data_IF_386559200159
#
_entry.id   IF_386559200159
#
_cell.length_a   1.000
_cell.length_b   1.000
_cell.length_c   1.000
_cell.angle_alpha   90.00
_cell.angle_beta   90.00
_cell.angle_gamma   90.00
#
_symmetry.space_group_name_H-M   'P 1'
#
loop_
_entity.id
_entity.type
_entity.pdbx_description
1 polymer ?
#
# COMPACT_ATOMS: atom_id res chain seq x y z
N UNK A 1 -8.76 -16.48 -13.26
CA UNK A 1 -7.79 -16.42 -13.01
C UNK A 1 -6.91 -15.02 -12.28
N UNK A 2 -6.36 -15.30 -10.73
CA UNK A 2 -5.80 -13.78 -10.38
C UNK A 2 -4.58 -13.44 -11.16
N UNK A 3 -4.73 -12.00 -10.99
CA UNK A 3 -3.35 -11.66 -12.25
C UNK A 3 -2.28 -11.66 -11.14
N UNK A 4 -1.26 -12.07 -11.77
CA UNK A 4 -0.18 -12.46 -10.72
C UNK A 4 0.33 -11.08 -10.21
N UNK A 5 0.59 -10.57 -9.10
CA UNK A 5 1.58 -9.55 -8.30
C UNK A 5 2.61 -9.95 -7.23
N UNK A 6 3.04 -9.03 -7.20
CA UNK A 6 4.52 -8.99 -5.48
C UNK A 6 4.01 -8.07 -4.93
N UNK A 7 3.85 -8.25 -3.83
CA UNK A 7 3.96 -7.49 -2.48
C UNK A 7 5.46 -7.04 -1.95
N UNK A 8 5.54 -5.60 -1.82
CA UNK A 8 6.50 -4.85 -1.82
C UNK A 8 6.67 -4.49 -0.42
N UNK A 9 5.78 -3.45 -0.01
CA UNK A 9 5.58 -3.35 1.44
C UNK A 9 4.12 -3.69 1.94
N UNK A 10 4.06 -4.42 3.50
CA UNK A 10 2.53 -4.61 3.92
C UNK A 10 3.28 -3.71 5.54
N UNK A 11 2.28 -3.01 5.63
CA UNK A 11 2.28 -1.98 6.84
C UNK A 11 0.81 -2.69 7.46
N UNK A 12 0.85 -3.02 8.46
CA UNK A 12 -0.70 -3.37 9.03
C UNK A 12 -0.98 -2.98 10.63
N UNK A 13 -2.12 -2.82 10.98
CA UNK A 13 -2.50 -2.11 12.32
C UNK A 13 -3.81 -2.81 12.43
N UNK A 14 -4.44 -2.71 13.54
CA UNK A 14 -5.68 -3.59 13.83
C UNK A 14 -7.04 -3.06 13.11
N UNK A 15 -6.98 -1.87 12.64
CA UNK A 15 -8.05 -0.51 12.10
C UNK A 15 -7.65 -1.08 10.15
N UNK A 16 -6.30 -1.15 9.81
CA UNK A 16 -6.18 -0.93 8.51
C UNK A 16 -4.84 -1.55 8.35
N UNK A 17 -4.55 -2.08 6.42
CA UNK A 17 -3.69 -1.85 5.80
C UNK A 17 -3.10 -1.19 4.73
N UNK A 18 -1.45 -1.02 5.13
CA UNK A 18 -1.13 0.27 3.64
C UNK A 18 -0.34 -1.24 3.26
N UNK A 19 -0.26 -1.33 1.67
CA UNK A 19 0.43 -2.30 0.79
C UNK A 19 0.49 -1.91 -0.47
N UNK A 20 1.88 -1.57 -0.92
CA UNK A 20 2.43 -1.43 -2.28
C UNK A 20 2.82 -3.05 -2.95
N UNK A 21 2.11 -3.31 -3.86
CA UNK A 21 1.90 -4.16 -4.86
C UNK A 21 2.65 -3.57 -6.28
N UNK A 22 3.66 -4.60 -6.80
CA UNK A 22 4.30 -4.52 -8.04
C UNK A 22 3.54 -5.69 -9.07
N UNK A 23 2.37 -5.11 -10.30
CA UNK A 23 1.90 -6.18 -11.31
C UNK A 23 3.01 -6.80 -11.81
N UNK A 24 2.76 -8.03 -12.63
CA UNK A 24 3.76 -9.16 -12.78
C UNK A 24 3.39 -9.35 -14.33
N UNK A 25 2.23 -9.17 -14.46
CA UNK A 25 1.37 -9.43 -15.74
C UNK A 25 2.10 -8.45 -17.33
N UNK A 26 2.34 -7.26 -16.71
CA UNK A 26 2.79 -6.32 -17.39
C UNK A 26 4.43 -5.73 -17.95
N UNK A 27 5.16 -6.85 -18.07
CA UNK A 27 6.26 -6.71 -18.12
C UNK A 27 7.08 -5.59 -18.81
N UNK A 28 6.50 -5.12 -19.84
CA UNK A 28 7.03 -4.29 -20.79
C UNK A 28 6.46 -2.52 -20.85
N UNK A 29 5.52 -2.90 -19.75
CA UNK A 29 4.88 -1.30 -19.19
C UNK A 29 5.66 -0.37 -18.42
N UNK A 30 5.62 0.71 -19.56
CA UNK A 30 7.44 1.54 -19.21
C UNK A 30 6.94 2.48 -17.93
N UNK A 31 5.11 3.28 -17.88
CA UNK A 31 4.47 3.48 -16.81
C UNK A 31 4.98 2.70 -15.48
N UNK A 32 5.27 3.33 -14.32
CA UNK A 32 5.89 2.88 -13.06
C UNK A 32 3.89 3.40 -12.26
N UNK A 33 3.48 4.47 -12.51
CA UNK A 33 1.84 4.33 -11.83
C UNK A 33 1.12 3.05 -12.18
N UNK A 34 1.46 2.99 -13.62
CA UNK A 34 0.26 1.62 -13.75
C UNK A 34 0.50 -0.07 -13.84
N UNK A 35 2.54 0.25 -13.09
CA UNK A 35 2.71 -1.27 -12.52
C UNK A 35 3.17 -1.49 -11.18
N UNK A 36 3.16 -0.39 -10.25
CA UNK A 36 3.16 0.08 -8.83
C UNK A 36 1.81 0.57 -8.25
N UNK A 37 1.24 -0.17 -7.08
CA UNK A 37 -0.04 0.16 -6.49
C UNK A 37 0.24 0.61 -4.99
N UNK A 38 -0.11 1.78 -4.18
CA UNK A 38 0.00 1.98 -2.74
C UNK A 38 -1.72 1.62 -2.84
N UNK A 39 -1.95 0.94 -2.02
CA UNK A 39 -3.31 0.44 -1.48
C UNK A 39 -3.72 0.60 -0.08
N UNK A 40 -5.05 1.18 0.42
CA UNK A 40 -5.43 0.97 1.81
C UNK A 40 -6.10 0.23 1.80
N UNK A 41 -6.68 -0.84 2.68
CA UNK A 41 -8.09 -1.38 3.28
C UNK A 41 -7.87 -1.27 4.27
N UNK A 42 -9.12 -0.67 4.64
CA UNK A 42 -10.00 -0.43 5.82
C UNK A 42 -10.35 -1.72 6.18
N UNK A 43 -10.11 -2.13 6.99
CA UNK A 43 -10.62 -3.86 8.12
C UNK A 43 -11.74 -3.93 8.83
N UNK A 44 -12.01 -2.27 8.90
CA UNK A 44 -13.57 -2.51 9.60
C UNK A 44 -14.92 -2.83 8.34
N UNK A 45 -14.51 -2.02 7.28
CA UNK A 45 -15.48 -1.75 5.99
C UNK A 45 -15.19 -2.60 5.03
N UNK A 46 -13.69 -3.15 5.32
CA UNK A 46 -13.34 -4.23 4.29
C UNK A 46 -13.10 -4.03 2.04
N UNK A 47 -13.00 -2.64 2.86
CA UNK A 47 -12.69 -1.80 1.60
C UNK A 47 -11.82 -1.68 0.92
N UNK A 48 -10.84 -1.88 -0.08
CA UNK A 48 -9.44 -1.28 -1.07
C UNK A 48 -9.51 -0.12 -1.82
N UNK A 49 -8.64 0.80 -1.13
CA UNK A 49 -8.86 2.36 -1.70
C UNK A 49 -7.02 2.30 -2.47
N UNK A 50 -7.02 2.33 -4.33
CA UNK A 50 -5.86 3.10 -4.73
C UNK A 50 -5.60 4.64 -4.04
N UNK A 51 -4.20 4.60 -3.39
CA UNK A 51 -3.86 5.89 -3.03
C UNK A 51 -2.94 6.98 -4.33
N UNK A 52 -3.09 7.49 -4.78
CA UNK A 52 -2.32 8.79 -5.82
C UNK A 52 -1.39 8.91 -5.04
N UNK A 53 -0.39 8.33 -5.23
CA UNK A 53 1.17 8.59 -5.03
C UNK A 53 1.72 9.58 -5.83
N UNK A 54 2.19 10.81 -5.22
CA UNK A 54 2.65 12.03 -5.58
C UNK A 54 4.28 12.17 -5.77
N UNK A 55 4.72 11.73 -4.61
CA UNK A 55 6.57 11.79 -4.37
C UNK A 55 6.78 11.00 -3.58
N UNK A 56 8.36 10.44 -3.73
CA UNK A 56 8.21 9.92 -2.91
C UNK A 56 9.81 10.74 -1.96
N UNK A 57 10.06 10.00 -1.06
CA UNK A 57 11.64 10.89 -0.17
C UNK A 57 12.15 9.37 0.52
N UNK A 58 13.63 8.76 0.31
CA UNK A 58 13.76 8.28 0.55
C UNK A 58 15.43 8.79 1.45
N UNK A 59 15.30 8.73 2.59
CA UNK A 59 16.51 9.25 3.20
C UNK A 59 17.01 7.51 4.36
N UNK A 60 18.41 7.07 4.68
CA UNK A 60 19.10 6.45 5.17
C UNK A 60 18.20 5.41 6.47
N UNK A 61 17.18 6.22 6.71
CA UNK A 61 16.85 5.66 8.59
C UNK A 61 15.13 5.78 8.10
N UNK A 62 14.88 6.07 7.12
CA UNK A 62 13.44 6.11 6.81
C UNK A 62 12.99 6.57 5.21
N UNK A 63 11.65 5.91 4.86
CA UNK A 63 11.01 6.08 3.72
C UNK A 63 10.07 7.07 4.01
N UNK A 64 9.85 7.97 2.92
CA UNK A 64 8.83 9.06 2.91
C UNK A 64 7.51 8.50 1.40
N UNK A 65 6.93 8.74 1.46
CA UNK A 65 5.44 8.33 0.44
C UNK A 65 4.61 10.02 0.45
N UNK A 66 4.57 10.43 -0.29
CA UNK A 66 3.41 11.39 -0.46
C UNK A 66 2.29 10.92 -1.39
N UNK A 67 0.95 10.84 -0.77
CA UNK A 67 -0.44 10.49 -1.34
C UNK A 67 -1.26 11.60 -1.70
N UNK A 68 -2.08 12.08 -2.85
CA UNK A 68 -3.07 12.92 -2.46
C UNK A 68 -3.99 12.62 -1.43
N UNK A 69 -3.98 11.36 -0.85
CA UNK A 69 -4.95 11.48 0.41
C UNK A 69 -4.12 11.60 1.71
N UNK A 70 -2.73 11.78 2.07
CA UNK A 70 -2.31 11.32 2.72
C UNK A 70 -0.42 11.74 2.57
N UNK A 71 0.34 11.51 3.82
CA UNK A 71 1.25 11.22 3.83
C UNK A 71 1.88 9.68 4.60
N UNK A 72 2.63 8.97 4.20
CA UNK A 72 3.42 8.06 5.09
C UNK A 72 4.65 7.69 4.73
N UNK A 73 5.35 8.00 6.49
CA UNK A 73 6.63 7.48 6.68
C UNK A 73 6.66 6.35 7.40
N UNK A 74 7.68 5.83 6.91
CA UNK A 74 8.18 4.29 7.71
C UNK A 74 9.64 4.28 7.43
N UNK A 75 10.08 2.53 8.39
CA UNK A 75 11.27 2.87 8.50
C UNK A 75 11.51 0.90 8.52
N UNK A 76 12.27 0.42 8.92
CA UNK A 76 12.14 -1.15 9.25
C UNK A 76 11.29 -2.07 9.85
N UNK A 77 10.55 -1.37 10.88
CA UNK A 77 9.67 -1.54 11.78
C UNK A 77 8.30 -0.85 12.32
N UNK A 78 8.48 0.31 12.09
CA UNK A 78 7.40 1.12 12.12
C UNK A 78 6.88 2.25 11.17
N UNK A 79 5.21 2.19 11.18
CA UNK A 79 5.45 2.91 9.87
C UNK A 79 4.29 4.32 10.70
N UNK A 80 4.05 5.52 10.15
CA UNK A 80 2.96 6.23 10.98
C UNK A 80 2.38 7.07 9.30
N UNK A 81 0.91 6.58 9.46
CA UNK A 81 0.29 7.23 7.96
C UNK A 81 -0.65 8.93 8.48
N UNK A 82 -0.74 9.60 7.62
CA UNK A 82 -1.18 10.90 8.13
C UNK A 82 -2.07 11.06 7.22
N UNK A 83 -3.31 10.91 7.18
CA UNK A 83 -4.25 11.36 6.18
C UNK A 83 -4.51 12.65 5.51
N UNK A 84 -4.82 13.32 5.08
CA UNK A 84 -5.37 14.91 4.66
C UNK A 84 -6.35 14.89 5.52
N UNK A 85 -7.61 14.72 5.33
CA UNK A 85 -8.82 14.61 5.70
C UNK A 85 -8.84 15.06 7.35
N UNK A 86 -7.87 14.05 8.02
CA UNK A 86 -8.15 13.68 9.15
C UNK A 86 -6.39 14.09 9.96
N UNK A 87 -6.23 14.94 10.85
CA UNK A 87 -4.97 14.82 11.77
C UNK A 87 -4.37 14.23 12.61
N UNK A 88 -5.09 13.05 12.99
CA UNK A 88 -4.94 11.69 13.65
C UNK A 88 -4.21 11.06 13.06
N UNK A 89 -2.76 11.06 13.37
CA UNK A 89 -1.55 9.97 12.66
C UNK A 89 -1.85 8.25 12.94
N UNK A 90 -1.80 7.83 12.07
CA UNK A 90 -2.43 6.26 12.09
C UNK A 90 -0.71 5.66 12.21
N UNK A 91 -0.53 5.05 13.12
CA UNK A 91 0.55 3.64 14.03
C UNK A 91 0.25 2.80 12.75
N UNK A 92 1.16 2.20 12.13
CA UNK A 92 0.92 0.87 11.59
C UNK A 92 2.68 -0.20 11.85
N UNK A 93 3.02 -1.38 11.76
CA UNK A 93 4.01 -1.85 11.74
C UNK A 93 4.15 -2.81 10.72
N UNK A 94 5.62 -2.28 10.42
CA UNK A 94 6.03 -3.23 9.23
C UNK A 94 6.56 -4.65 9.06
N UNK A 95 5.58 -5.29 8.11
CA UNK A 95 5.14 -6.18 8.68
C UNK A 95 6.24 -6.99 7.26
N UNK A 96 7.58 -7.79 7.67
CA UNK A 96 8.38 -8.33 7.13
C UNK A 96 8.14 -9.62 5.78
N UNK A 97 7.10 -10.17 6.44
CA UNK A 97 5.95 -11.15 5.55
C UNK A 97 5.79 -10.69 4.32
N UNK A 98 5.50 -11.29 3.06
CA UNK A 98 5.30 -10.91 1.79
C UNK A 98 3.41 -11.72 1.78
N UNK A 99 3.27 -12.36 2.97
CA UNK A 99 2.03 -13.22 3.17
C UNK A 99 0.98 -12.02 3.21
N UNK A 100 -0.19 -11.38 2.52
CA UNK A 100 -1.27 -10.91 2.54
C UNK A 100 -2.20 -11.78 4.12
N UNK A 101 -2.94 -11.08 4.51
CA UNK A 101 -4.03 -11.67 5.17
C UNK A 101 -5.45 -12.35 4.12
N UNK A 102 -5.51 -13.34 4.01
CA UNK A 102 -6.66 -13.55 3.48
C UNK A 102 -7.91 -12.70 2.96
N UNK A 103 -8.21 -11.23 3.42
CA UNK A 103 -9.06 -10.72 3.36
C UNK A 103 -8.42 -9.16 2.25
N UNK A 104 -7.47 -9.25 2.88
CA UNK A 104 -6.34 -8.43 1.94
C UNK A 104 -5.90 -8.86 0.61
N UNK A 105 -5.76 -10.21 0.47
CA UNK A 105 -5.42 -10.48 -0.97
C UNK A 105 -6.54 -10.70 -2.02
N UNK A 106 -7.77 -11.56 -1.14
CA UNK A 106 -8.73 -10.87 -1.74
C UNK A 106 -9.66 -10.06 -2.44
N UNK A 107 -9.29 -8.78 -1.56
CA UNK A 107 -9.32 -7.37 -1.84
C UNK A 107 -8.50 -6.82 -3.38
N UNK A 108 -7.68 -7.18 -2.85
CA UNK A 108 -6.43 -6.97 -3.81
C UNK A 108 -7.10 -7.78 -5.30
N UNK A 109 -6.95 -9.25 -5.41
CA UNK A 109 -7.28 -10.00 -6.51
C UNK A 109 -8.39 -9.11 -7.24
N UNK A 110 -9.43 -8.45 -6.51
CA UNK A 110 -10.88 -8.19 -7.09
C UNK A 110 -10.29 -6.59 -7.95
N UNK A 111 -9.34 -5.82 -7.23
CA UNK A 111 -9.13 -4.48 -7.40
C UNK A 111 -8.36 -4.60 -8.62
N UNK A 112 -7.18 -5.82 -9.03
CA UNK A 112 -6.66 -5.90 -10.10
C UNK A 112 -7.30 -6.38 -11.31
N UNK A 113 -8.68 -6.91 -11.36
CA UNK A 113 -9.52 -7.77 -12.06
C UNK A 113 -10.27 -6.62 -12.94
N UNK A 114 -10.28 -5.05 -12.77
CA UNK A 114 -10.70 -3.77 -12.49
C UNK A 114 -9.95 -2.53 -13.04
N UNK A 115 -8.62 -3.21 -12.45
CA UNK A 115 -7.99 -2.11 -12.82
C UNK A 115 -6.78 -2.14 -14.27
#
# INVERSE_FOLDING_TARGET
>A
MPVPYRTLFLLDSAEMSLVEIKRLDRPDEPDRGTLYSWLQFDKAAGTLTKLDFVSMDSQPEAEQREFRQGQLRFDLREATYRPADDTSPRTLLVCPTTELPAALAAAIDRYLLTA
#
